data_IF_898468929891
#
_entry.id   IF_898468929891
#
_cell.length_a   1.000
_cell.length_b   1.000
_cell.length_c   1.000
_cell.angle_alpha   90.00
_cell.angle_beta   90.00
_cell.angle_gamma   90.00
#
_symmetry.space_group_name_H-M   'P 1'
#
loop_
_entity.id
_entity.type
_entity.pdbx_description
1 polymer ?
#
# COMPACT_ATOMS: atom_id res chain seq x y z
N UNK A 1 2.93 -15.98 -8.77
CA UNK A 1 3.57 -17.56 -8.68
C UNK A 1 4.09 -17.72 -6.98
N UNK A 2 4.30 -19.27 -7.36
CA UNK A 2 4.92 -20.04 -6.17
C UNK A 2 6.24 -19.21 -5.83
N UNK A 3 7.05 -20.08 -4.97
CA UNK A 3 8.39 -19.86 -4.78
C UNK A 3 9.39 -20.21 -5.65
N UNK A 4 8.84 -21.30 -6.01
CA UNK A 4 9.96 -22.53 -6.94
C UNK A 4 9.77 -21.65 -8.34
N UNK A 5 8.43 -21.10 -8.61
CA UNK A 5 9.33 -20.12 -10.26
C UNK A 5 9.80 -19.10 -9.57
N UNK A 6 9.55 -18.14 -8.70
CA UNK A 6 9.98 -17.27 -8.11
C UNK A 6 11.74 -17.61 -8.25
N UNK A 7 12.36 -18.33 -7.78
CA UNK A 7 13.75 -19.04 -7.70
C UNK A 7 14.08 -19.48 -9.18
N UNK A 8 13.15 -19.79 -9.55
CA UNK A 8 14.01 -20.56 -11.38
C UNK A 8 14.29 -19.09 -12.34
N UNK A 9 13.54 -17.43 -11.96
CA UNK A 9 13.11 -16.39 -12.56
C UNK A 9 14.88 -15.76 -11.74
N UNK A 10 15.24 -15.40 -10.42
CA UNK A 10 15.77 -15.20 -10.21
C UNK A 10 17.67 -15.52 -9.73
N UNK A 11 17.36 -17.00 -9.89
CA UNK A 11 17.84 -17.85 -8.55
C UNK A 11 17.60 -18.05 -7.37
N UNK A 12 17.96 -18.86 -6.82
CA UNK A 12 18.07 -19.89 -5.06
C UNK A 12 18.52 -18.72 -4.80
N UNK A 13 19.36 -18.08 -4.20
CA UNK A 13 19.87 -16.75 -3.01
C UNK A 13 19.25 -15.97 -3.28
N UNK A 14 19.19 -15.19 -4.46
CA UNK A 14 18.26 -14.02 -4.84
C UNK A 14 16.91 -14.51 -4.56
N UNK A 15 16.21 -15.39 -5.16
CA UNK A 15 14.67 -15.18 -4.47
C UNK A 15 14.21 -15.33 -3.00
N UNK A 16 15.26 -16.05 -1.98
CA UNK A 16 15.42 -16.51 -0.44
C UNK A 16 15.53 -15.17 0.34
N UNK A 17 17.03 -14.27 -0.81
CA UNK A 17 17.45 -13.15 -0.13
C UNK A 17 15.91 -11.88 -0.33
N UNK A 18 15.68 -12.11 -1.20
CA UNK A 18 14.19 -11.18 -1.32
C UNK A 18 13.00 -11.09 -0.93
N UNK A 19 12.69 -12.71 -0.25
CA UNK A 19 11.62 -13.17 0.54
C UNK A 19 12.12 -12.86 1.78
N UNK A 20 13.35 -12.72 2.13
CA UNK A 20 13.95 -12.92 3.77
C UNK A 20 13.32 -11.39 3.66
N UNK A 21 13.93 -10.48 3.22
CA UNK A 21 13.89 -8.76 3.27
C UNK A 21 12.70 -8.13 2.93
N UNK A 22 11.39 -9.07 2.32
CA UNK A 22 10.37 -8.74 2.19
C UNK A 22 9.86 -9.04 3.13
N UNK A 23 9.54 -9.81 3.92
CA UNK A 23 8.61 -10.60 5.45
C UNK A 23 9.75 -9.54 6.38
N UNK A 24 10.82 -9.13 6.50
CA UNK A 24 11.28 -8.05 7.57
C UNK A 24 10.92 -6.91 7.46
N UNK A 25 11.16 -6.39 6.26
CA UNK A 25 10.53 -4.89 6.23
C UNK A 25 9.07 -4.71 6.29
N UNK A 26 7.99 -5.47 6.10
CA UNK A 26 6.66 -5.99 6.08
C UNK A 26 6.38 -6.07 7.71
N UNK A 27 7.31 -6.83 8.77
CA UNK A 27 6.84 -7.15 9.42
C UNK A 27 7.32 -5.62 11.03
N UNK A 28 8.50 -5.27 10.73
CA UNK A 28 8.75 -3.82 11.35
C UNK A 28 7.83 -2.49 11.10
N UNK A 29 7.63 -3.03 9.50
CA UNK A 29 6.25 -1.75 9.02
C UNK A 29 4.74 -1.90 9.69
N UNK A 30 4.78 -3.08 9.52
CA UNK A 30 3.21 -3.59 10.36
C UNK A 30 2.79 -3.17 11.95
N UNK A 31 4.52 -3.38 12.81
CA UNK A 31 4.53 -3.11 13.92
C UNK A 31 4.10 -1.75 14.58
N UNK A 32 4.91 -1.06 13.74
CA UNK A 32 4.99 0.57 14.02
C UNK A 32 3.79 1.19 13.50
N UNK A 33 3.08 0.62 12.08
CA UNK A 33 1.32 0.86 12.03
C UNK A 33 0.61 0.73 13.12
N UNK A 34 0.78 -0.58 13.85
CA UNK A 34 -0.27 -1.30 14.89
C UNK A 34 -0.16 -0.14 16.15
N UNK A 35 1.07 -0.03 16.45
CA UNK A 35 1.41 1.04 17.55
C UNK A 35 0.33 2.38 17.34
N UNK A 36 0.27 3.28 16.04
CA UNK A 36 -0.51 4.07 15.84
C UNK A 36 -2.04 3.66 15.11
N UNK A 37 -2.40 2.67 15.53
CA UNK A 37 -3.43 1.98 15.27
C UNK A 37 -4.23 1.76 13.77
N UNK A 38 -3.39 1.44 12.78
CA UNK A 38 -3.32 0.57 11.59
C UNK A 38 -3.08 -0.28 11.57
N UNK A 39 -3.84 -1.58 10.86
CA UNK A 39 -3.47 -2.61 10.12
C UNK A 39 -2.96 -2.27 8.75
N UNK A 40 -1.95 -3.04 8.80
CA UNK A 40 -1.12 -3.61 7.31
C UNK A 40 -1.57 -4.33 6.88
N UNK A 41 -2.16 -4.73 5.93
CA UNK A 41 -3.13 -6.07 5.66
C UNK A 41 -1.94 -6.81 4.29
N UNK A 42 -2.05 -6.08 3.82
CA UNK A 42 -0.09 -6.45 2.35
C UNK A 42 0.23 -4.97 2.30
N UNK A 43 1.36 -5.40 1.17
CA UNK A 43 2.30 -4.34 0.66
C UNK A 43 3.03 -4.84 -0.61
N UNK A 44 3.19 -4.18 -1.57
CA UNK A 44 4.06 -4.27 -2.81
C UNK A 44 5.49 -3.62 -2.46
N UNK A 45 6.72 -4.68 -2.35
CA UNK A 45 7.59 -3.92 -2.64
C UNK A 45 8.67 -4.10 -3.90
N UNK A 46 9.75 -3.63 -4.31
CA UNK A 46 10.22 -3.90 -5.20
C UNK A 46 11.31 -3.79 -5.25
N UNK A 47 12.46 -4.30 -5.43
CA UNK A 47 13.99 -4.61 -5.36
C UNK A 47 14.48 -4.47 -6.57
N UNK A 48 15.62 -3.72 -6.50
CA UNK A 48 16.41 -3.83 -7.47
C UNK A 48 17.86 -4.23 -7.69
N UNK A 49 18.67 -4.92 -8.75
CA UNK A 49 20.24 -5.06 -8.27
C UNK A 49 21.18 -3.96 -9.10
N UNK A 50 21.86 -3.99 -8.41
CA UNK A 50 23.24 -2.86 -8.97
C UNK A 50 24.44 -3.76 -8.03
N UNK A 51 25.53 -3.94 -9.30
CA UNK A 51 26.85 -4.47 -8.60
C UNK A 51 26.39 -5.79 -7.71
N UNK A 52 25.67 -6.30 -7.62
CA UNK A 52 25.39 -7.42 -6.87
C UNK A 52 24.63 -6.72 -5.66
N UNK A 53 24.55 -6.14 -5.50
CA UNK A 53 23.75 -5.33 -4.29
C UNK A 53 22.18 -4.82 -4.45
N UNK A 54 21.07 -5.98 -3.12
CA UNK A 54 20.11 -6.32 -3.73
C UNK A 54 19.52 -4.87 -2.91
N UNK A 55 18.79 -4.14 -3.52
CA UNK A 55 18.39 -2.65 -3.12
C UNK A 55 17.08 -2.62 -3.07
N UNK A 56 16.56 -2.15 -2.03
CA UNK A 56 15.03 -2.02 -2.18
C UNK A 56 14.78 -0.56 -3.03
N UNK A 57 13.78 -0.41 -3.83
CA UNK A 57 13.67 0.74 -4.69
C UNK A 57 11.76 0.82 -4.86
N UNK A 58 11.43 2.05 -5.65
CA UNK A 58 9.81 2.03 -5.39
C UNK A 58 9.50 2.78 -3.93
N UNK A 59 8.22 3.59 -4.12
CA UNK A 59 7.71 3.56 -2.88
C UNK A 59 7.81 2.47 -1.61
N UNK A 60 7.62 2.46 -0.56
CA UNK A 60 7.89 1.55 0.64
C UNK A 60 6.43 2.13 1.90
N UNK A 61 5.77 1.31 2.03
CA UNK A 61 4.55 1.24 2.82
C UNK A 61 4.01 2.62 2.91
N UNK A 62 3.28 2.58 1.42
CA UNK A 62 2.56 4.19 1.36
C UNK A 62 1.01 3.54 1.19
N UNK A 63 0.00 4.14 1.25
CA UNK A 63 -1.73 3.86 0.82
C UNK A 63 -1.29 3.79 -0.75
N UNK A 64 -0.87 3.98 -1.48
CA UNK A 64 -0.48 3.35 -2.58
C UNK A 64 -0.09 2.18 -3.17
N UNK A 65 0.89 1.15 -2.35
CA UNK A 65 1.41 0.03 -2.31
C UNK A 65 1.36 -0.50 -1.48
N UNK A 66 0.34 -0.25 -0.29
CA UNK A 66 0.04 -1.02 0.86
C UNK A 66 -1.51 -0.85 1.13
N UNK A 67 -2.05 -1.49 1.54
CA UNK A 67 -3.66 -1.61 2.53
C UNK A 67 -3.51 -1.52 3.40
N UNK A 68 -3.92 -0.15 4.33
CA UNK A 68 -4.06 0.31 5.48
C UNK A 68 -5.14 0.48 5.99
N UNK A 69 -5.84 -0.43 7.12
CA UNK A 69 -7.19 -0.51 8.01
C UNK A 69 -6.90 0.47 9.09
N UNK A 70 -7.93 1.34 9.44
CA UNK A 70 -8.41 1.92 10.48
C UNK A 70 -8.50 0.11 11.88
N UNK A 71 -7.45 0.42 12.73
CA UNK A 71 -8.11 -1.18 13.61
C UNK A 71 -8.87 -0.82 14.26
N UNK A 72 -9.46 -0.03 14.93
CA UNK A 72 -10.50 0.46 15.86
C UNK A 72 -12.26 0.41 14.79
N UNK A 73 -11.78 0.20 13.81
CA UNK A 73 -13.33 -0.58 12.65
C UNK A 73 -12.97 -1.23 11.88
N UNK A 74 -11.79 -2.08 12.15
CA UNK A 74 -12.03 -3.62 11.27
C UNK A 74 -12.69 -4.71 12.23
N UNK A 75 -13.77 -5.34 11.57
CA UNK A 75 -13.57 -7.03 12.11
C UNK A 75 -14.13 -7.77 10.90
N UNK A 76 -13.64 -8.84 11.85
CA UNK A 76 -14.08 -10.57 10.77
C UNK A 76 -15.25 -10.37 9.99
N UNK A 77 -15.23 -10.90 8.37
CA UNK A 77 -16.31 -10.70 7.83
C UNK A 77 -16.61 -9.69 7.20
N UNK A 78 -16.48 -8.39 7.57
CA UNK A 78 -16.93 -7.12 6.86
C UNK A 78 -15.28 -6.94 5.95
N UNK A 79 -15.69 -6.06 4.58
CA UNK A 79 -15.19 -5.28 3.63
C UNK A 79 -14.38 -4.05 4.54
N UNK A 80 -13.27 -4.17 4.86
CA UNK A 80 -12.52 -3.44 5.67
C UNK A 80 -12.40 -2.07 5.07
N UNK A 81 -12.82 -0.69 6.12
CA UNK A 81 -12.62 0.22 6.08
C UNK A 81 -10.80 0.67 5.56
N UNK A 82 -10.79 1.75 4.53
CA UNK A 82 -9.35 1.27 4.41
C UNK A 82 -8.88 2.90 3.94
N UNK A 83 -7.55 3.24 4.58
CA UNK A 83 -7.29 5.19 4.49
C UNK A 83 -6.80 5.54 2.66
N UNK A 84 -6.69 3.69 1.80
CA UNK A 84 -6.84 3.82 0.37
C UNK A 84 -7.72 4.82 -0.49
N UNK A 85 -7.59 4.54 -1.65
CA UNK A 85 -8.56 4.94 -2.58
C UNK A 85 -10.16 4.17 -2.77
N UNK A 86 -10.42 4.18 -1.78
CA UNK A 86 -11.78 3.43 -1.29
C UNK A 86 -12.72 4.41 -1.97
N UNK A 87 -12.67 6.02 -2.08
CA UNK A 87 -13.67 6.80 -2.11
C UNK A 87 -13.95 6.92 -3.66
N UNK A 88 -12.67 6.65 -4.29
CA UNK A 88 -12.44 6.98 -5.66
C UNK A 88 -12.56 5.51 -6.12
N UNK A 89 -12.85 4.36 -6.06
CA UNK A 89 -13.38 3.09 -6.58
C UNK A 89 -14.80 3.35 -6.11
N UNK A 90 -15.14 3.58 -4.98
CA UNK A 90 -16.68 3.33 -4.82
C UNK A 90 -17.63 4.55 -5.55
N UNK A 91 -16.93 5.79 -5.95
CA UNK A 91 -17.22 6.65 -7.16
C UNK A 91 -17.35 6.42 -8.77
N UNK A 92 -16.32 5.64 -9.20
CA UNK A 92 -16.05 5.23 -10.22
C UNK A 92 -17.36 4.05 -10.23
N UNK A 93 -17.41 3.02 -8.95
CA UNK A 93 -18.63 1.86 -9.37
C UNK A 93 -20.32 2.84 -9.95
N UNK A 94 -20.27 3.61 -9.59
CA UNK A 94 -21.59 4.56 -9.91
C UNK A 94 -21.59 5.13 -10.98
N UNK A 95 -21.06 4.86 -11.90
CA UNK A 95 -20.53 5.10 -13.13
C UNK A 95 -21.34 4.28 -14.09
N UNK A 96 -21.53 4.14 -15.54
CA UNK A 96 -21.39 3.36 -16.97
C UNK A 96 -20.28 3.33 -17.28
N UNK A 97 -18.92 3.50 -16.36
CA UNK A 97 -17.73 3.35 -17.43
C UNK A 97 -17.40 2.15 -17.46
N UNK A 98 -16.88 1.57 -18.54
CA UNK A 98 -16.36 0.10 -18.67
C UNK A 98 -14.91 0.16 -17.97
N UNK A 99 -14.54 0.80 -17.72
CA UNK A 99 -13.06 1.45 -17.28
C UNK A 99 -12.17 1.09 -18.45
N UNK A 100 -12.15 1.48 -19.42
CA UNK A 100 -11.52 2.31 -20.77
C UNK A 100 -11.37 3.31 -20.49
N UNK A 101 -9.96 3.70 -21.14
CA UNK A 101 -9.52 5.32 -21.11
C UNK A 101 -10.20 5.77 -21.89
N UNK A 102 -10.27 7.71 -22.10
CA UNK A 102 -9.90 8.47 -20.76
C UNK A 102 -10.99 7.79 -19.86
N UNK A 103 -10.38 7.55 -18.56
CA UNK A 103 -11.19 7.75 -17.56
C UNK A 103 -12.03 9.60 -17.08
N UNK A 104 -13.23 9.26 -16.26
CA UNK A 104 -13.83 10.05 -16.08
C UNK A 104 -13.23 11.25 -15.07
N UNK A 105 -13.57 12.32 -15.18
CA UNK A 105 -13.12 13.48 -13.97
C UNK A 105 -13.46 12.67 -12.90
N UNK A 106 -12.86 13.08 -12.10
CA UNK A 106 -13.35 12.80 -10.61
C UNK A 106 -14.31 14.08 -9.58
N UNK A 107 -15.15 14.34 -8.95
CA UNK A 107 -16.02 15.52 -8.46
C UNK A 107 -14.52 15.79 -7.16
N UNK A 108 -15.10 17.20 -6.94
CA UNK A 108 -14.10 18.11 -5.89
C UNK A 108 -14.39 17.13 -4.46
N UNK A 109 -15.29 16.96 -4.27
CA UNK A 109 -15.21 16.16 -2.89
C UNK A 109 -14.82 14.60 -2.64
N UNK A 110 -14.48 13.59 -3.97
CA UNK A 110 -13.94 12.77 -3.72
C UNK A 110 -12.48 13.12 -4.11
N UNK A 111 -12.21 13.95 -4.06
CA UNK A 111 -10.60 14.29 -4.37
C UNK A 111 -10.28 14.80 -2.96
N UNK A 112 -11.11 15.59 -2.39
CA UNK A 112 -10.54 16.29 -0.88
C UNK A 112 -10.71 15.12 0.27
N UNK A 113 -11.84 14.02 -0.46
CA UNK A 113 -12.38 13.14 0.93
C UNK A 113 -10.99 11.88 0.34
N UNK A 114 -10.42 11.41 -0.67
CA UNK A 114 -9.51 11.05 -0.55
C UNK A 114 -8.10 11.26 -0.10
N UNK A 115 -7.81 12.55 -0.70
CA UNK A 115 -6.56 13.53 -0.07
C UNK A 115 -6.65 13.28 1.28
N UNK A 116 -7.66 13.89 2.10
CA UNK A 116 -7.93 13.93 3.65
C UNK A 116 -7.61 12.51 4.18
N UNK A 117 -7.60 11.22 3.76
CA UNK A 117 -7.38 9.67 4.07
C UNK A 117 -5.73 9.36 4.01
N UNK A 118 -5.29 10.44 2.73
CA UNK A 118 -3.83 9.99 2.80
C UNK A 118 -3.33 10.63 3.86
N UNK A 119 -3.19 12.26 4.03
CA UNK A 119 -2.97 13.18 4.92
C UNK A 119 -3.49 12.52 6.35
N UNK A 120 -4.50 11.99 6.48
CA UNK A 120 -4.44 11.16 8.30
C UNK A 120 -3.53 10.03 8.35
N UNK A 121 -3.54 9.43 7.35
CA UNK A 121 -2.37 8.03 7.13
C UNK A 121 -1.24 8.30 7.79
N UNK A 122 -0.52 9.46 6.43
CA UNK A 122 0.69 10.38 6.99
C UNK A 122 0.94 10.75 8.41
N UNK A 123 -0.39 11.66 9.35
CA UNK A 123 0.10 12.14 9.91
C UNK A 123 -0.23 10.79 11.10
N UNK A 124 -0.63 9.73 11.77
CA UNK A 124 -1.05 9.00 12.76
C UNK A 124 0.73 7.74 12.00
N UNK A 125 0.96 7.64 10.94
CA UNK A 125 2.51 6.93 10.87
C UNK A 125 3.15 7.74 11.02
N UNK A 126 3.63 8.96 10.84
CA UNK A 126 4.55 9.59 11.18
C UNK A 126 4.58 10.74 11.97
N UNK A 127 3.92 10.92 12.93
CA UNK A 127 3.49 12.25 13.37
C UNK A 127 3.62 13.48 13.42
N UNK A 128 3.81 13.93 12.03
CA UNK A 128 4.38 15.23 11.37
C UNK A 128 2.90 15.69 10.49
N UNK A 129 2.70 16.90 10.28
CA UNK A 129 2.00 17.17 9.25
C UNK A 129 2.95 17.89 7.86
N UNK A 130 2.23 17.72 6.56
CA UNK A 130 2.38 17.77 5.35
C UNK A 130 2.55 19.30 5.11
N UNK A 131 3.69 20.18 5.88
CA UNK A 131 3.56 21.59 5.20
C UNK A 131 3.63 21.78 3.73
N UNK A 132 2.75 22.42 3.29
CA UNK A 132 2.26 22.80 1.66
C UNK A 132 3.66 23.18 0.90
N UNK A 133 3.95 22.55 -0.27
CA UNK A 133 5.54 22.64 -0.91
C UNK A 133 5.30 24.27 -1.02
#
# INVERSE_FOLDING_TARGET
IDMKRCAQILGEELADRVKELSLEIYSRGREHAAERGIIVADTKFEFGVVDGDLLLIDECLTPDSSRFWPQDQYALGQSPPSFDKQFVRDYLETLDWDKTPPAPRLPKDVIEKTSAKYLEAFRRLTGQDISPA
#
